data_IF_774343889218
#
_entry.id   IF_774343889218
#
_cell.length_a   1.000
_cell.length_b   1.000
_cell.length_c   1.000
_cell.angle_alpha   90.00
_cell.angle_beta   90.00
_cell.angle_gamma   90.00
#
_symmetry.space_group_name_H-M   'P 1'
#
loop_
_entity.id
_entity.type
_entity.pdbx_description
1 polymer ?
#
# COMPACT_ATOMS: atom_id res chain seq x y z
N UNK A 1 -45.48 15.33 -14.38
CA UNK A 1 -44.33 15.81 -15.19
C UNK A 1 -44.46 15.01 -16.15
N UNK A 2 -45.06 15.64 -17.61
CA UNK A 2 -44.53 14.87 -18.16
C UNK A 2 -43.69 14.95 -19.40
N UNK A 3 -42.53 14.28 -19.09
CA UNK A 3 -41.41 14.58 -19.91
C UNK A 3 -41.49 14.63 -21.36
N UNK A 4 -41.45 15.91 -21.97
CA UNK A 4 -41.01 15.95 -23.36
C UNK A 4 -39.97 15.51 -24.45
N UNK A 5 -40.14 15.18 -25.92
CA UNK A 5 -39.47 14.63 -26.38
C UNK A 5 -37.98 15.84 -26.07
N UNK A 6 -37.74 17.27 -26.08
CA UNK A 6 -37.05 18.46 -26.23
C UNK A 6 -36.03 18.20 -24.50
N UNK A 7 -37.04 18.03 -23.86
CA UNK A 7 -35.73 18.00 -22.49
C UNK A 7 -35.40 16.70 -22.81
N UNK A 8 -36.02 15.65 -23.33
CA UNK A 8 -34.75 14.49 -23.35
C UNK A 8 -33.53 14.69 -24.63
N UNK A 9 -34.39 15.47 -25.17
CA UNK A 9 -32.59 15.87 -26.31
C UNK A 9 -32.32 17.62 -25.63
N UNK A 10 -32.38 17.97 -24.65
CA UNK A 10 -31.45 18.79 -24.03
C UNK A 10 -30.92 18.18 -22.55
N UNK A 11 -31.48 17.22 -22.17
CA UNK A 11 -30.63 15.96 -21.16
C UNK A 11 -29.73 15.53 -21.99
N UNK A 12 -29.38 14.79 -23.41
CA UNK A 12 -28.69 14.35 -23.97
C UNK A 12 -27.07 15.48 -24.06
N UNK A 13 -28.05 16.42 -24.92
CA UNK A 13 -26.77 17.53 -24.71
C UNK A 13 -25.98 17.88 -23.80
N UNK A 14 -26.84 17.95 -22.25
CA UNK A 14 -25.95 18.39 -21.47
C UNK A 14 -24.89 17.40 -21.25
N UNK A 15 -25.50 16.22 -21.17
CA UNK A 15 -24.59 15.30 -20.69
C UNK A 15 -23.32 15.33 -21.64
N UNK A 16 -23.74 15.24 -23.29
CA UNK A 16 -22.80 15.24 -23.97
C UNK A 16 -21.41 16.52 -23.90
N UNK A 17 -22.12 17.35 -23.59
CA UNK A 17 -21.44 19.04 -23.42
C UNK A 17 -21.03 18.53 -22.33
N UNK A 18 -21.45 17.78 -21.12
CA UNK A 18 -20.53 17.21 -19.77
C UNK A 18 -19.23 16.45 -20.05
N UNK A 19 -19.62 15.39 -20.58
CA UNK A 19 -18.72 14.24 -20.65
C UNK A 19 -17.33 15.32 -21.82
N UNK A 20 -17.66 15.83 -22.88
CA UNK A 20 -16.61 16.67 -23.57
C UNK A 20 -15.64 17.37 -22.20
N UNK A 21 -15.86 18.07 -21.74
CA UNK A 21 -15.46 18.86 -20.54
C UNK A 21 -14.61 18.00 -19.49
N UNK A 22 -15.48 16.53 -19.17
CA UNK A 22 -14.94 15.71 -18.14
C UNK A 22 -13.54 15.43 -18.46
N UNK A 23 -13.60 14.38 -20.31
CA UNK A 23 -12.18 14.42 -20.31
C UNK A 23 -11.32 15.21 -20.74
N UNK A 24 -11.39 16.87 -21.19
CA UNK A 24 -10.59 17.79 -21.23
C UNK A 24 -9.65 17.82 -19.81
N UNK A 25 -10.74 18.06 -18.83
CA UNK A 25 -10.38 18.07 -17.24
C UNK A 25 -9.35 16.44 -16.70
N UNK A 26 -10.41 15.21 -17.33
CA UNK A 26 -9.65 14.21 -16.47
C UNK A 26 -7.72 14.39 -16.72
N UNK A 27 -8.01 14.61 -18.84
CA UNK A 27 -6.28 14.82 -19.17
C UNK A 27 -5.33 15.70 -18.52
N UNK A 28 -5.98 16.82 -17.86
CA UNK A 28 -4.78 17.62 -17.29
C UNK A 28 -4.74 17.29 -15.99
N UNK A 29 -5.71 16.09 -15.42
CA UNK A 29 -5.39 15.43 -13.87
C UNK A 29 -4.44 14.54 -14.35
N UNK A 30 -4.63 13.59 -15.24
CA UNK A 30 -3.34 12.63 -15.95
C UNK A 30 -2.03 13.10 -16.47
N UNK A 31 -2.24 14.66 -16.69
CA UNK A 31 -0.77 14.66 -17.47
C UNK A 31 0.16 15.14 -15.87
N UNK A 32 -0.77 15.87 -15.24
CA UNK A 32 -0.33 16.54 -13.91
C UNK A 32 0.33 15.26 -13.08
N UNK A 33 -0.71 14.55 -13.26
CA UNK A 33 0.08 12.90 -12.18
C UNK A 33 1.42 12.17 -12.97
N UNK A 34 1.45 12.39 -14.43
CA UNK A 34 2.13 11.96 -15.39
C UNK A 34 3.30 12.76 -15.06
N UNK A 35 3.23 14.06 -14.60
CA UNK A 35 4.65 14.77 -14.58
C UNK A 35 4.92 14.93 -13.46
N UNK A 36 4.58 14.61 -12.24
CA UNK A 36 4.60 14.47 -10.50
C UNK A 36 5.31 12.95 -10.67
N UNK A 37 4.89 12.24 -11.03
CA UNK A 37 5.26 10.66 -11.14
C UNK A 37 6.66 10.34 -12.18
N UNK A 38 6.98 11.41 -13.00
CA UNK A 38 7.69 11.16 -13.84
C UNK A 38 9.20 10.45 -13.43
N UNK A 39 9.64 10.32 -12.36
CA UNK A 39 10.95 9.77 -11.87
C UNK A 39 10.93 8.04 -11.79
N UNK A 40 9.49 7.40 -11.47
CA UNK A 40 9.10 6.60 -11.37
C UNK A 40 8.98 5.89 -13.60
N UNK A 41 8.23 7.05 -14.17
CA UNK A 41 8.09 6.77 -15.41
C UNK A 41 9.56 6.48 -16.34
N UNK A 42 10.14 6.77 -15.88
CA UNK A 42 11.55 7.27 -16.28
C UNK A 42 12.38 6.32 -15.80
N UNK A 43 12.73 5.67 -14.83
CA UNK A 43 13.76 5.32 -14.29
C UNK A 43 13.96 4.16 -15.23
N UNK A 44 14.89 3.43 -15.01
CA UNK A 44 15.43 2.53 -15.41
C UNK A 44 15.16 1.13 -15.16
N UNK A 45 14.45 0.38 -15.81
CA UNK A 45 14.31 -1.51 -15.74
C UNK A 45 15.32 -2.20 -15.46
N UNK A 46 15.41 -3.20 -14.77
CA UNK A 46 16.75 -3.88 -14.65
C UNK A 46 16.07 -4.91 -14.03
N UNK A 47 16.95 -6.15 -14.95
CA UNK A 47 16.54 -7.69 -14.28
C UNK A 47 17.84 -8.71 -14.25
N UNK A 48 18.46 -8.21 -14.14
CA UNK A 48 19.85 -9.15 -14.64
C UNK A 48 21.28 -8.08 -13.64
N UNK A 49 22.15 -9.03 -13.09
CA UNK A 49 22.63 -8.51 -12.33
C UNK A 49 24.23 -7.54 -13.35
N UNK A 50 24.61 -8.10 -14.48
CA UNK A 50 24.91 -7.39 -15.26
C UNK A 50 24.81 -5.42 -15.53
N UNK A 51 23.73 -5.59 -15.76
CA UNK A 51 22.82 -4.29 -16.23
C UNK A 51 22.47 -3.57 -14.59
N UNK A 52 22.30 -4.09 -13.32
CA UNK A 52 22.84 -3.88 -12.20
C UNK A 52 24.16 -3.20 -11.81
N UNK A 53 25.10 -4.16 -12.29
CA UNK A 53 26.28 -3.85 -11.70
C UNK A 53 26.73 -2.07 -12.88
N UNK A 54 26.33 -2.42 -14.12
CA UNK A 54 26.36 -1.26 -15.73
C UNK A 54 25.06 -0.12 -14.76
N UNK A 55 24.18 -0.40 -14.17
CA UNK A 55 23.71 0.73 -13.89
C UNK A 55 24.16 1.64 -12.46
N UNK A 56 25.36 0.76 -11.74
CA UNK A 56 25.71 1.66 -10.58
C UNK A 56 26.55 2.69 -11.49
N UNK A 57 27.96 1.52 -12.23
CA UNK A 57 29.02 2.08 -12.46
C UNK A 57 28.79 3.35 -13.65
N UNK A 58 27.91 3.47 -14.59
CA UNK A 58 27.01 4.43 -15.03
C UNK A 58 26.43 5.53 -14.18
N UNK A 59 25.82 5.84 -13.37
CA UNK A 59 25.26 6.61 -12.45
C UNK A 59 23.60 6.74 -12.83
N UNK A 60 23.15 5.89 -13.69
CA UNK A 60 22.00 6.07 -14.41
C UNK A 60 21.02 6.81 -13.51
N UNK A 61 20.75 7.26 -12.31
CA UNK A 61 19.64 7.20 -11.63
C UNK A 61 18.81 6.54 -11.11
N UNK A 62 17.56 7.28 -10.75
CA UNK A 62 16.94 6.15 -10.54
C UNK A 62 16.51 5.15 -11.02
N UNK A 63 16.26 3.54 -10.60
CA UNK A 63 15.78 2.48 -11.39
C UNK A 63 14.89 1.91 -10.31
N UNK A 64 14.53 0.78 -11.20
CA UNK A 64 13.51 -0.33 -10.73
C UNK A 64 14.15 -1.51 -11.00
N UNK A 65 14.87 -2.37 -9.81
CA UNK A 65 15.28 -3.47 -10.06
C UNK A 65 15.30 -4.57 -9.52
N UNK A 66 14.71 -5.48 -10.37
CA UNK A 66 14.22 -6.90 -9.89
C UNK A 66 15.42 -8.14 -10.00
N UNK A 67 14.83 -8.72 -8.51
CA UNK A 67 16.15 -9.79 -7.64
C UNK A 67 15.58 -10.41 -7.09
N UNK A 68 16.60 -10.87 -6.39
CA UNK A 68 16.28 -11.54 -5.61
C UNK A 68 17.19 -11.31 -4.20
N UNK A 69 16.73 -11.11 -3.45
CA UNK A 69 17.45 -11.13 -1.98
C UNK A 69 17.35 -11.85 -0.86
N UNK A 70 18.73 -12.09 -0.73
CA UNK A 70 19.11 -13.27 0.20
C UNK A 70 20.48 -12.82 1.03
N UNK A 71 19.84 -13.46 2.26
CA UNK A 71 20.68 -13.49 3.83
C UNK A 71 21.80 -14.33 3.63
N UNK A 72 23.18 -13.23 4.03
CA UNK A 72 24.26 -13.89 3.50
C UNK A 72 24.91 -14.32 4.80
N UNK A 73 24.37 -13.94 5.98
CA UNK A 73 24.24 -14.70 7.04
C UNK A 73 23.21 -14.60 7.96
N UNK A 74 22.56 -15.99 7.80
CA UNK A 74 21.01 -16.02 8.55
C UNK A 74 21.36 -16.16 9.83
N UNK A 75 20.23 -15.77 10.42
CA UNK A 75 20.11 -15.92 11.88
C UNK A 75 18.90 -16.79 12.64
N UNK A 76 18.97 -17.04 13.20
CA UNK A 76 17.49 -17.42 14.36
C UNK A 76 17.99 -17.49 15.93
N UNK A 77 16.44 -17.61 16.35
CA UNK A 77 16.61 -18.41 17.45
C UNK A 77 16.24 -19.47 18.39
N UNK A 78 17.72 -20.30 18.78
CA UNK A 78 17.45 -21.86 19.17
C UNK A 78 15.81 -22.39 19.18
N UNK A 79 15.32 -21.55 19.89
CA UNK A 79 13.63 -22.48 20.08
C UNK A 79 12.66 -22.14 19.00
N UNK A 80 13.14 -21.12 17.83
CA UNK A 80 12.32 -21.62 16.49
C UNK A 80 13.24 -22.38 15.63
N UNK A 81 14.03 -22.76 15.93
CA UNK A 81 15.42 -23.29 14.74
C UNK A 81 15.70 -22.56 13.48
N UNK A 82 15.51 -23.20 12.33
CA UNK A 82 15.66 -22.65 10.85
C UNK A 82 16.78 -21.55 10.51
N UNK A 83 16.35 -20.63 9.74
CA UNK A 83 17.11 -19.17 9.27
C UNK A 83 16.46 -18.52 8.43
N UNK A 84 16.67 -17.73 9.06
CA UNK A 84 16.20 -16.05 8.64
C UNK A 84 17.02 -14.91 8.04
N UNK A 85 16.82 -14.22 7.49
CA UNK A 85 17.41 -12.93 7.27
C UNK A 85 16.97 -11.95 8.67
N UNK A 86 15.93 -11.74 8.82
CA UNK A 86 15.44 -11.17 9.97
C UNK A 86 14.55 -12.33 11.32
N UNK A 87 14.50 -12.17 12.20
CA UNK A 87 13.80 -12.71 12.93
C UNK A 87 12.99 -11.48 14.76
N UNK A 88 12.37 -11.33 14.68
CA UNK A 88 11.53 -10.55 15.94
C UNK A 88 10.88 -11.57 16.72
N UNK A 89 11.12 -11.20 17.93
CA UNK A 89 10.47 -12.11 19.33
C UNK A 89 9.90 -10.91 19.83
N UNK A 90 8.01 -11.13 20.05
CA UNK A 90 7.44 -10.35 21.01
C UNK A 90 6.73 -11.59 21.69
N UNK A 91 7.19 -10.90 22.95
CA UNK A 91 6.55 -10.78 24.20
C UNK A 91 5.17 -10.47 24.75
N UNK A 92 4.64 -11.52 25.09
CA UNK A 92 3.22 -11.19 25.60
C UNK A 92 2.41 -11.81 26.78
N UNK A 93 2.15 -10.64 27.37
CA UNK A 93 1.51 -11.03 28.94
C UNK A 93 0.03 -11.52 28.99
N UNK A 94 -0.45 -12.44 29.57
CA UNK A 94 -1.88 -12.73 29.30
C UNK A 94 -2.80 -12.47 30.84
N UNK A 95 -3.32 -10.66 30.34
CA UNK A 95 -3.75 -9.73 31.51
C UNK A 95 -5.40 -9.55 31.28
N UNK A 96 -5.76 -9.55 32.63
CA UNK A 96 -7.64 -9.04 33.14
C UNK A 96 -7.35 -7.87 32.55
N UNK A 97 -8.33 -7.98 32.17
CA UNK A 97 -9.14 -6.43 31.80
C UNK A 97 -10.96 -6.33 31.74
N UNK A 98 -11.34 -5.27 31.96
CA UNK A 98 -12.46 -4.74 32.20
C UNK A 98 -12.71 -3.65 31.23
N UNK A 99 -14.36 -4.06 30.63
CA UNK A 99 -14.88 -2.60 30.47
C UNK A 99 -16.51 -2.57 30.96
N UNK A 100 -16.87 -1.36 29.97
CA UNK A 100 -18.44 -1.35 30.50
C UNK A 100 -19.33 -1.21 29.73
N UNK A 101 -19.98 -2.30 29.51
CA UNK A 101 -21.29 -2.47 29.03
C UNK A 101 -22.78 -1.93 29.28
N UNK A 102 -23.26 -1.03 27.83
CA UNK A 102 -24.34 -0.45 28.33
C UNK A 102 -25.22 -1.31 27.48
N UNK A 103 -26.41 -2.00 27.90
CA UNK A 103 -27.43 -3.05 27.50
C UNK A 103 -28.84 -2.41 27.68
N UNK A 104 -29.92 -3.03 26.86
CA UNK A 104 -30.97 -2.28 27.32
C UNK A 104 -32.15 -4.03 27.74
N UNK A 105 -32.69 -4.05 28.68
CA UNK A 105 -33.83 -4.44 28.57
C UNK A 105 -34.81 -4.39 27.62
N UNK A 106 -35.72 -5.79 27.50
CA UNK A 106 -36.70 -6.13 27.00
C UNK A 106 -37.95 -4.68 26.98
N UNK A 107 -37.61 -3.75 28.24
CA UNK A 107 -38.58 -2.89 28.44
C UNK A 107 -37.76 -1.61 28.05
N UNK A 108 -36.56 -1.24 27.01
CA UNK A 108 -36.05 -0.05 27.13
C UNK A 108 -35.27 0.64 27.75
N UNK A 109 -35.14 -0.31 28.90
CA UNK A 109 -34.24 0.39 30.08
C UNK A 109 -33.05 0.38 29.86
N UNK A 110 -31.45 0.86 29.75
CA UNK A 110 -30.55 0.85 29.74
C UNK A 110 -29.87 1.08 31.09
N UNK A 111 -29.15 -0.34 31.12
CA UNK A 111 -28.35 -0.72 32.83
C UNK A 111 -26.71 -0.67 32.38
N UNK A 112 -25.60 -0.17 32.63
CA UNK A 112 -24.48 -0.63 32.46
C UNK A 112 -23.93 -1.69 33.95
N UNK A 113 -22.94 -2.71 33.10
CA UNK A 113 -22.30 -3.75 33.67
C UNK A 113 -20.87 -3.80 33.23
N UNK A 114 -19.83 -4.01 34.34
CA UNK A 114 -18.77 -4.40 34.00
C UNK A 114 -18.47 -5.84 33.87
N UNK A 115 -18.21 -5.63 32.33
CA UNK A 115 -17.88 -7.08 32.10
C UNK A 115 -16.04 -7.06 31.75
N UNK A 116 -15.72 -8.69 33.02
CA UNK A 116 -14.25 -9.30 32.90
C UNK A 116 -13.96 -9.81 31.55
N UNK A 117 -12.78 -9.47 30.79
CA UNK A 117 -12.21 -10.11 29.82
C UNK A 117 -10.70 -10.13 29.96
N UNK A 118 -9.73 -11.38 28.75
CA UNK A 118 -8.69 -11.44 28.64
C UNK A 118 -8.21 -11.58 27.81
N UNK A 119 -7.32 -10.86 27.47
CA UNK A 119 -5.90 -10.82 26.47
C UNK A 119 -4.83 -10.81 26.35
N UNK A 120 -3.93 -11.19 25.18
CA UNK A 120 -2.64 -11.30 25.33
C UNK A 120 -2.68 -9.79 24.89
N UNK A 121 -1.56 -8.97 26.01
CA UNK A 121 -1.06 -7.80 25.72
C UNK A 121 -0.06 -7.71 25.64
N UNK A 122 0.68 -6.84 24.74
CA UNK A 122 2.37 -6.80 24.32
C UNK A 122 3.22 -6.77 25.73
N UNK A 123 4.34 -7.01 25.82
CA UNK A 123 5.14 -6.65 27.17
C UNK A 123 6.33 -6.04 26.85
N UNK A 124 7.16 -6.92 25.33
CA UNK A 124 8.66 -6.06 24.89
C UNK A 124 8.62 -7.04 23.56
N UNK A 125 9.92 -6.79 23.29
CA UNK A 125 10.35 -7.57 21.83
C UNK A 125 11.77 -7.32 21.93
N UNK A 126 12.23 -8.47 21.24
CA UNK A 126 13.81 -8.40 21.10
C UNK A 126 13.97 -8.92 19.62
N UNK A 127 14.88 -8.38 18.48
CA UNK A 127 15.23 -8.44 17.06
C UNK A 127 16.58 -8.70 17.10
N UNK A 128 16.78 -9.21 16.31
CA UNK A 128 17.89 -10.07 15.37
C UNK A 128 17.94 -10.23 13.94
N UNK A 129 18.67 -9.98 13.47
CA UNK A 129 19.37 -9.82 11.86
C UNK A 129 20.27 -9.73 11.61
N UNK A 130 20.57 -10.64 9.62
CA UNK A 130 21.95 -10.43 8.95
C UNK A 130 22.51 -9.40 9.42
N UNK A 131 23.97 -9.17 9.45
CA UNK A 131 24.24 -8.04 8.92
C UNK A 131 24.55 -7.87 7.53
N UNK A 132 24.70 -8.69 6.56
CA UNK A 132 25.38 -8.68 5.12
C UNK A 132 24.08 -9.42 4.27
N UNK A 133 23.93 -8.46 3.49
CA UNK A 133 22.55 -9.12 2.35
C UNK A 133 23.30 -9.56 0.64
N UNK A 134 22.83 -10.14 -0.02
CA UNK A 134 23.02 -10.31 -1.13
C UNK A 134 22.00 -10.02 -1.72
N UNK A 135 21.83 -9.42 -2.73
CA UNK A 135 20.86 -8.77 -4.17
C UNK A 135 21.40 -8.93 -5.41
N UNK A 136 20.59 -9.74 -6.53
CA UNK A 136 21.22 -9.89 -7.75
C UNK A 136 23.15 -10.17 -7.65
N UNK A 137 23.43 -10.65 -7.27
CA UNK A 137 24.91 -11.75 -6.65
C UNK A 137 25.97 -9.98 -6.12
N UNK A 138 25.31 -9.17 -5.51
CA UNK A 138 26.17 -8.27 -5.28
C UNK A 138 25.93 -8.21 -3.24
N UNK A 139 26.78 -8.70 -3.12
CA UNK A 139 26.75 -8.06 -1.20
C UNK A 139 27.12 -7.09 -0.66
N UNK A 140 26.16 -6.19 0.28
CA UNK A 140 26.10 -5.30 1.00
C UNK A 140 25.53 -5.19 2.18
N UNK A 141 25.39 -3.80 2.69
CA UNK A 141 25.17 -3.82 4.39
C UNK A 141 23.84 -4.25 4.67
N UNK A 142 23.38 -5.01 5.54
CA UNK A 142 21.26 -4.99 5.31
C UNK A 142 20.42 -3.96 5.22
N UNK A 143 21.12 -2.49 5.59
CA UNK A 143 20.48 -1.09 6.31
C UNK A 143 20.00 -0.42 4.69
N UNK A 144 20.72 -1.07 3.69
CA UNK A 144 21.07 -0.94 2.11
C UNK A 144 19.38 -0.89 1.39
N UNK A 145 18.90 -1.84 1.99
CA UNK A 145 17.54 -2.22 1.43
C UNK A 145 16.54 -2.04 2.81
N UNK A 146 15.01 -1.55 2.60
CA UNK A 146 14.07 -2.13 3.31
C UNK A 146 13.90 -3.11 3.23
N UNK A 147 13.47 -3.64 4.71
CA UNK A 147 13.07 -5.13 4.57
C UNK A 147 11.65 -5.28 4.34
N UNK A 148 11.26 -6.04 3.80
CA UNK A 148 10.27 -7.31 4.03
C UNK A 148 9.63 -7.31 5.16
N UNK A 149 8.51 -7.46 5.34
CA UNK A 149 7.27 -7.37 6.16
C UNK A 149 7.28 -8.97 6.97
N UNK A 150 7.65 -9.00 7.89
CA UNK A 150 8.29 -10.59 8.31
C UNK A 150 6.62 -10.98 8.88
N UNK A 151 6.69 -12.13 8.81
CA UNK A 151 5.77 -13.45 9.24
C UNK A 151 5.61 -14.18 10.36
N UNK A 152 4.59 -14.30 10.46
CA UNK A 152 4.47 -15.22 11.79
C UNK A 152 5.18 -16.57 11.50
N UNK A 153 5.57 -16.90 12.08
CA UNK A 153 6.62 -18.46 12.67
C UNK A 153 5.92 -19.46 13.50
N UNK A 154 5.74 -19.16 14.74
CA UNK A 154 5.17 -19.77 15.62
C UNK A 154 5.48 -19.11 16.90
N UNK A 155 4.12 -19.50 18.05
CA UNK A 155 4.08 -19.31 19.04
C UNK A 155 4.49 -20.26 20.59
N UNK A 156 5.28 -19.69 21.31
CA UNK A 156 6.09 -20.47 22.35
C UNK A 156 5.43 -20.23 23.67
N UNK A 157 4.75 -21.21 24.17
CA UNK A 157 4.11 -20.79 25.59
C UNK A 157 5.33 -20.75 26.96
N UNK A 158 6.13 -19.78 27.35
CA UNK A 158 6.37 -19.93 28.50
C UNK A 158 6.13 -20.32 29.65
N UNK A 159 5.05 -19.78 30.02
CA UNK A 159 3.83 -20.16 30.88
C UNK A 159 2.22 -20.16 30.58
N UNK A 160 1.27 -20.45 30.93
CA UNK A 160 0.27 -20.01 30.79
C UNK A 160 -0.32 -18.85 30.73
N UNK A 161 0.64 -17.73 31.49
CA UNK A 161 0.27 -16.67 31.99
C UNK A 161 1.49 -15.26 30.58
N UNK A 162 2.65 -16.33 30.12
CA UNK A 162 3.58 -15.35 29.28
C UNK A 162 3.64 -16.14 28.05
N UNK A 163 4.16 -15.74 26.79
CA UNK A 163 3.80 -16.37 25.24
C UNK A 163 4.56 -15.38 24.75
N UNK A 164 5.40 -16.17 23.91
CA UNK A 164 6.44 -15.18 22.61
C UNK A 164 5.81 -15.73 21.43
N UNK A 165 5.70 -14.48 20.46
CA UNK A 165 5.24 -14.75 19.00
C UNK A 165 6.58 -14.26 18.47
N UNK A 166 6.75 -14.89 17.63
CA UNK A 166 7.69 -14.87 16.47
C UNK A 166 7.59 -14.92 15.20
N UNK A 167 8.12 -13.72 14.56
CA UNK A 167 7.89 -13.79 13.41
C UNK A 167 9.29 -13.02 12.81
N UNK A 168 9.81 -13.75 11.06
CA UNK A 168 10.63 -13.36 10.81
C UNK A 168 10.56 -13.54 9.37
N UNK A 169 11.49 -12.73 8.34
CA UNK A 169 12.03 -12.63 7.42
C UNK A 169 12.50 -13.90 6.81
N UNK A 170 11.98 -14.76 5.75
CA UNK A 170 12.75 -15.78 5.02
C UNK A 170 14.09 -15.81 4.54
N UNK A 171 15.31 -16.01 4.40
CA UNK A 171 16.57 -16.02 4.09
C UNK A 171 16.44 -15.55 2.16
N UNK A 172 15.52 -15.74 1.38
CA UNK A 172 15.39 -15.60 0.20
C UNK A 172 14.13 -15.06 -0.08
N UNK A 173 14.09 -13.75 -0.34
CA UNK A 173 12.98 -12.96 -1.00
C UNK A 173 13.04 -12.23 -2.71
N UNK A 174 11.97 -12.45 -3.34
CA UNK A 174 12.35 -11.93 -4.78
C UNK A 174 11.45 -11.17 -5.24
N UNK A 175 11.92 -9.97 -5.56
CA UNK A 175 11.05 -8.52 -5.45
C UNK A 175 11.79 -7.31 -5.98
N UNK A 176 11.11 -6.53 -6.31
CA UNK A 176 11.65 -5.18 -7.28
C UNK A 176 12.55 -4.07 -5.69
N UNK A 177 13.49 -3.93 -6.23
CA UNK A 177 13.87 -2.94 -5.08
C UNK A 177 13.81 -1.31 -6.18
N UNK A 178 13.09 -0.25 -5.53
CA UNK A 178 13.45 0.65 -5.99
C UNK A 178 14.95 1.76 -5.36
N UNK A 179 15.32 2.22 -5.85
CA UNK A 179 16.40 3.11 -5.76
C UNK A 179 17.19 4.07 -7.00
N UNK A 180 17.80 4.54 -5.97
CA UNK A 180 18.89 5.82 -6.74
C UNK A 180 19.95 5.05 -7.16
N UNK A 181 20.96 4.82 -8.42
CA UNK A 181 22.14 3.96 -8.58
C UNK A 181 23.29 5.19 -8.63
N UNK A 182 22.77 6.55 -8.53
CA UNK A 182 24.57 7.49 -8.52
C UNK A 182 25.50 7.13 -7.41
N UNK A 183 26.68 8.02 -7.48
CA UNK A 183 27.71 7.52 -6.73
C UNK A 183 28.14 5.90 -6.51
N UNK A 184 27.52 5.08 -7.59
CA UNK A 184 28.37 4.11 -7.33
C UNK A 184 27.86 2.77 -7.28
N UNK A 185 26.72 2.88 -6.24
CA UNK A 185 25.86 2.35 -5.12
C UNK A 185 24.86 2.33 -5.39
N UNK A 186 24.26 1.77 -4.45
CA UNK A 186 22.53 1.58 -3.88
C UNK A 186 22.61 2.37 -3.06
N UNK A 187 21.25 3.36 -3.05
CA UNK A 187 20.88 4.38 -2.45
C UNK A 187 20.81 3.73 -0.76
N UNK A 188 20.84 4.11 -0.06
CA UNK A 188 20.43 3.36 1.70
C UNK A 188 19.08 3.90 1.52
N UNK A 189 18.44 2.76 2.60
CA UNK A 189 17.22 2.30 2.82
C UNK A 189 16.21 2.67 1.57
N UNK A 190 16.73 1.81 0.38
CA UNK A 190 16.06 1.36 -0.95
C UNK A 190 14.83 0.40 -0.99
N UNK A 191 13.63 1.25 -1.01
CA UNK A 191 12.54 0.67 -1.20
C UNK A 191 12.33 -0.78 -1.39
N UNK A 192 11.83 -1.85 -0.77
CA UNK A 192 11.58 -3.55 -1.70
C UNK A 192 10.40 -3.72 -1.47
N UNK A 193 10.04 -3.88 -2.64
CA UNK A 193 8.23 -4.61 -2.82
C UNK A 193 8.26 -5.78 -2.93
N UNK A 194 8.19 -6.70 -2.32
CA UNK A 194 8.64 -7.85 -1.81
C UNK A 194 7.25 -8.84 -3.28
N UNK A 195 7.54 -9.88 -3.65
CA UNK A 195 6.73 -10.59 -4.31
C UNK A 195 6.22 -9.73 -5.34
N UNK A 196 7.01 -8.96 -5.65
CA UNK A 196 6.12 -7.81 -6.46
C UNK A 196 7.26 -7.65 -8.09
N UNK A 197 6.37 -7.50 -9.11
CA UNK A 197 7.24 -7.72 -10.19
C UNK A 197 7.43 -5.53 -10.50
N UNK A 198 8.35 -5.28 -11.73
CA UNK A 198 8.47 -3.91 -11.75
C UNK A 198 7.34 -3.17 -12.25
N UNK A 199 6.18 -3.84 -13.05
CA UNK A 199 5.09 -3.24 -13.86
C UNK A 199 4.06 -2.56 -12.22
N UNK A 200 3.84 -4.16 -11.61
CA UNK A 200 3.70 -4.12 -10.27
C UNK A 200 4.22 -2.74 -9.30
N UNK A 201 5.28 -2.89 -9.08
CA UNK A 201 5.93 -1.78 -8.38
C UNK A 201 5.96 -0.43 -8.61
N UNK A 202 6.06 -0.04 -10.16
CA UNK A 202 5.89 0.80 -10.81
C UNK A 202 4.27 1.71 -10.35
N UNK A 203 3.29 0.53 -10.66
CA UNK A 203 1.84 0.94 -10.31
C UNK A 203 1.59 0.96 -8.89
N UNK A 204 2.37 0.56 -8.24
CA UNK A 204 1.84 0.95 -7.05
C UNK A 204 2.39 2.27 -6.28
N UNK A 205 3.65 2.96 -7.25
CA UNK A 205 4.28 3.91 -7.09
C UNK A 205 3.38 5.37 -7.29
N UNK A 206 2.30 4.93 -8.70
CA UNK A 206 2.01 5.71 -10.11
C UNK A 206 0.49 5.90 -9.16
N UNK A 207 -0.33 5.36 -8.48
CA UNK A 207 -1.76 5.19 -8.40
C UNK A 207 -2.29 6.43 -8.59
N UNK A 208 -3.49 6.29 -9.48
CA UNK A 208 -4.23 7.50 -10.34
C UNK A 208 -5.51 7.82 -9.32
N UNK A 209 -5.52 8.99 -8.93
CA UNK A 209 -7.22 9.36 -8.46
C UNK A 209 -7.97 9.41 -9.47
N UNK A 210 -7.75 9.50 -10.58
CA UNK A 210 -8.98 9.76 -11.62
C UNK A 210 -9.67 9.15 -11.78
N UNK A 211 -10.29 8.00 -11.14
CA UNK A 211 -11.83 7.65 -10.78
C UNK A 211 -12.50 8.25 -9.87
N UNK A 212 -12.05 8.93 -8.47
CA UNK A 212 -12.51 10.02 -7.64
C UNK A 212 -13.23 10.96 -8.16
N UNK A 213 -12.50 11.52 -9.27
CA UNK A 213 -12.91 13.05 -10.48
C UNK A 213 -14.03 12.13 -11.37
N UNK A 214 -13.80 11.20 -11.37
CA UNK A 214 -15.57 11.00 -12.32
C UNK A 214 -16.48 10.17 -11.48
N UNK A 215 -16.31 10.19 -10.18
CA UNK A 215 -17.16 10.34 -9.20
C UNK A 215 -18.05 11.13 -9.16
N UNK A 216 -17.05 11.91 -8.96
CA UNK A 216 -17.76 13.36 -8.45
C UNK A 216 -18.58 14.02 -9.27
N UNK A 217 -17.71 13.85 -11.16
CA UNK A 217 -18.64 14.26 -12.18
C UNK A 217 -19.60 14.08 -12.73
N UNK A 218 -20.02 12.81 -12.16
CA UNK A 218 -20.88 11.85 -12.94
C UNK A 218 -21.88 12.45 -11.96
N UNK A 219 -22.09 12.65 -10.62
CA UNK A 219 -22.99 12.87 -9.95
C UNK A 219 -23.35 14.80 -10.14
N UNK A 220 -22.10 15.48 -10.08
CA UNK A 220 -22.08 16.79 -10.66
C UNK A 220 -22.98 16.75 -12.15
N UNK A 221 -22.91 16.09 -13.02
CA UNK A 221 -23.48 15.71 -14.08
C UNK A 221 -25.21 15.36 -14.10
N UNK A 222 -25.52 14.37 -13.09
CA UNK A 222 -27.04 14.08 -12.81
C UNK A 222 -27.73 15.24 -12.07
N UNK A 223 -26.84 16.21 -11.00
CA UNK A 223 -27.43 17.10 -10.56
C UNK A 223 -27.71 18.39 -11.57
N UNK A 224 -27.01 18.56 -12.67
CA UNK A 224 -27.25 19.55 -13.96
C UNK A 224 -28.28 19.22 -14.41
N UNK A 225 -28.42 17.83 -14.86
CA UNK A 225 -29.69 17.34 -15.24
C UNK A 225 -31.08 17.36 -14.55
N UNK A 226 -30.68 17.02 -13.63
CA UNK A 226 -32.05 17.16 -12.49
C UNK A 226 -32.52 18.35 -12.63
N UNK A 227 -31.35 19.24 -12.22
CA UNK A 227 -31.87 20.81 -11.92
C UNK A 227 -32.34 21.34 -13.68
N UNK A 228 -32.08 21.07 -14.44
CA UNK A 228 -32.10 21.25 -15.56
C UNK A 228 -34.18 21.24 -15.75
N UNK A 229 -34.56 19.56 -15.47
CA UNK A 229 -35.79 19.66 -15.25
C UNK A 229 -36.70 20.28 -14.10
N UNK A 230 -35.47 20.42 -13.09
CA UNK A 230 -36.97 21.52 -12.04
C UNK A 230 -37.20 22.58 -11.85
N UNK A 231 -35.86 23.48 -13.00
CA UNK A 231 -35.93 24.84 -13.57
C UNK A 231 -37.36 24.80 -15.21
N UNK A 232 -38.46 25.23 -14.13
CA UNK A 232 -39.85 25.58 -15.35
C UNK A 232 -39.28 26.37 -16.34
N UNK A 233 -38.62 25.61 -17.49
CA UNK A 233 -38.01 26.36 -18.98
C UNK A 233 -38.84 26.48 -20.04
N UNK A 234 -39.61 27.63 -19.27
CA UNK A 234 -40.78 27.63 -20.56
C UNK A 234 -40.11 28.36 -21.37
N UNK A 235 -39.26 28.80 -21.68
CA UNK A 235 -38.89 29.63 -22.86
C UNK A 235 -38.33 28.53 -24.40
N UNK A 236 -38.16 27.13 -23.87
CA UNK A 236 -38.22 25.78 -24.93
C UNK A 236 -39.54 25.84 -25.13
N UNK A 237 -40.65 26.28 -24.92
CA UNK A 237 -42.05 26.39 -25.52
C UNK A 237 -42.58 27.74 -26.20
N UNK A 238 -41.60 28.05 -26.97
CA UNK A 238 -41.94 29.14 -27.65
C UNK A 238 -41.32 29.54 -28.37
#
# INVERSE_FOLDING_TARGET
MEITKREILASITIIAVMLILGFVIAGRIDAHQIQKNSEYYKAVQITDSEQFRYGMDTSVGNAFVYGTLEAVDPVTYPEIGGQYLYVEKVEEHYNKHTRSVTEKDSNGHEYTRIEEYWTWDYAGDESIHAQKIKFLDIEMDYRKIQMPTSRYIDTIYKSGYVRFDYYGVPTENTGTVYTDLRDGTLSDDSSFFADTDIESAVKSMTTSWTWLFWGVWILLTGAATFGFYYLDNDWLNK
#
